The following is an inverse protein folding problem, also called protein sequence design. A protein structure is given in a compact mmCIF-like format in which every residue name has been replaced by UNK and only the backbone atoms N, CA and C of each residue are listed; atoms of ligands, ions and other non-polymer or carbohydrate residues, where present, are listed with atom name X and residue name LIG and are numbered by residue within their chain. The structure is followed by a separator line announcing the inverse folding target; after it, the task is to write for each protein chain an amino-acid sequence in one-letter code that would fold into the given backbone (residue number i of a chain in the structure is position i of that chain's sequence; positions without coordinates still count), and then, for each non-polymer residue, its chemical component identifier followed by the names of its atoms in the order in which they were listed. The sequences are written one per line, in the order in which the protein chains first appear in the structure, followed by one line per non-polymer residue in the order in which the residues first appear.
data_IF_620264416137
#
_entry.id   IF_620264416137
#
_cell.length_a   1.000
_cell.length_b   1.000
_cell.length_c   1.000
_cell.angle_alpha   90.00
_cell.angle_beta   90.00
_cell.angle_gamma   90.00
#
_symmetry.space_group_name_H-M   'P 1'
#
loop_
_entity.id
_entity.type
_entity.pdbx_description
1 polymer ?
#
# COMPACT_ATOMS: atom_id res chain seq x y z
N UNK A 1 13.88 63.09 5.04
CA UNK A 1 13.16 61.93 4.47
C UNK A 1 13.37 61.81 3.13
N UNK A 2 13.49 60.38 3.24
CA UNK A 2 14.24 59.00 3.18
C UNK A 2 14.99 58.15 3.37
N UNK A 3 15.47 57.71 4.06
CA UNK A 3 16.04 56.02 4.04
C UNK A 3 15.60 55.31 3.26
N UNK A 4 16.01 54.43 2.11
CA UNK A 4 15.38 53.71 1.12
C UNK A 4 16.28 52.13 1.47
N UNK A 5 15.80 51.83 2.81
CA UNK A 5 16.55 49.71 3.19
C UNK A 5 15.85 49.17 1.97
N UNK A 6 16.69 48.57 1.00
CA UNK A 6 16.24 47.91 0.16
C UNK A 6 16.49 46.22 0.93
N UNK A 7 15.66 45.81 1.22
CA UNK A 7 15.28 44.00 1.95
C UNK A 7 15.40 43.31 0.36
N UNK A 8 16.91 43.06 0.39
CA UNK A 8 16.86 41.07 0.00
C UNK A 8 16.52 40.38 0.63
N UNK A 9 15.12 40.06 -0.04
CA UNK A 9 14.65 38.60 0.43
C UNK A 9 15.68 37.57 -0.37
N UNK A 10 16.79 36.75 0.29
CA UNK A 10 17.06 35.65 -0.33
C UNK A 10 15.93 34.08 0.35
N UNK A 11 14.97 34.21 -1.12
CA UNK A 11 14.11 32.60 -0.81
C UNK A 11 14.85 31.69 -1.07
N UNK A 12 15.38 30.71 -0.25
CA UNK A 12 15.95 29.90 0.06
C UNK A 12 15.26 28.98 -0.54
N UNK A 13 14.94 28.41 -1.88
CA UNK A 13 14.41 27.19 -2.21
C UNK A 13 15.15 26.33 -1.83
N UNK A 14 14.24 25.30 -0.80
CA UNK A 14 14.81 24.06 -0.32
C UNK A 14 14.24 22.88 -0.99
N UNK A 15 15.20 22.43 -2.32
CA UNK A 15 14.71 21.46 -2.76
C UNK A 15 14.47 19.99 -1.80
N UNK A 16 13.63 19.90 -1.82
CA UNK A 16 13.06 18.80 -0.73
C UNK A 16 13.66 17.44 -1.95
N UNK A 17 14.99 16.75 -1.61
CA UNK A 17 15.24 15.73 -2.14
C UNK A 17 14.22 14.38 -1.60
N UNK A 18 13.14 14.36 -2.33
CA UNK A 18 12.35 13.27 -2.55
C UNK A 18 13.57 12.12 -2.61
N UNK A 19 13.67 11.52 -1.29
CA UNK A 19 14.19 10.24 -1.09
C UNK A 19 13.89 8.96 -1.77
N UNK A 20 14.55 8.63 -2.67
CA UNK A 20 13.80 7.57 -3.41
C UNK A 20 12.96 5.97 -2.87
N UNK A 21 12.41 5.42 -2.99
CA UNK A 21 11.66 4.57 -2.34
C UNK A 21 13.23 3.39 -2.60
N UNK A 22 12.96 2.83 -1.10
CA UNK A 22 14.00 1.86 -1.19
C UNK A 22 13.77 0.44 -1.83
N UNK A 23 11.96 0.21 -1.26
CA UNK A 23 11.47 -0.82 -2.72
C UNK A 23 9.66 -0.32 -1.97
N UNK A 24 8.83 -1.13 -2.16
CA UNK A 24 7.48 -0.91 -2.19
C UNK A 24 6.64 -2.56 -1.92
N UNK A 25 6.16 -2.12 -0.97
CA UNK A 25 4.96 -3.08 -0.54
C UNK A 25 3.74 -3.49 -1.90
N UNK A 26 3.08 -3.94 -2.30
CA UNK A 26 2.35 -4.01 -3.24
C UNK A 26 1.04 -5.26 -2.20
N UNK A 27 -0.20 -4.89 -3.03
CA UNK A 27 -1.56 -5.56 -2.73
C UNK A 27 -2.19 -5.70 -3.13
N UNK A 28 -2.80 -6.96 -3.91
CA UNK A 28 -3.24 -7.18 -4.27
C UNK A 28 -4.59 -7.44 -4.08
N UNK A 29 -5.47 -6.73 -4.46
CA UNK A 29 -6.95 -7.53 -4.15
C UNK A 29 -7.59 -8.44 -5.22
N UNK A 30 -8.11 -9.01 -4.83
CA UNK A 30 -8.38 -10.36 -6.41
C UNK A 30 -10.00 -11.00 -6.49
N UNK A 31 -10.52 -10.92 -5.00
CA UNK A 31 -12.15 -11.30 -5.15
C UNK A 31 -12.53 -11.21 -3.78
N UNK A 32 -13.55 -10.52 -3.99
CA UNK A 32 -14.48 -10.05 -2.75
C UNK A 32 -15.81 -10.59 -2.48
N UNK A 33 -16.60 -11.33 -1.61
CA UNK A 33 -17.92 -12.19 -1.64
C UNK A 33 -18.68 -11.46 -0.52
N UNK A 34 -20.23 -10.78 -0.70
CA UNK A 34 -21.35 -10.55 0.38
C UNK A 34 -22.09 -11.15 -0.34
N UNK A 35 -22.54 -12.32 -0.68
CA UNK A 35 -23.32 -12.98 -1.07
C UNK A 35 -25.15 -12.13 -0.19
N UNK A 36 -25.24 -11.77 1.07
CA UNK A 36 -26.15 -11.55 1.02
C UNK A 36 -26.81 -10.32 1.19
N UNK A 37 -25.48 -9.55 0.90
CA UNK A 37 -25.74 -7.73 0.67
C UNK A 37 -25.82 -7.17 2.24
N UNK A 38 -24.80 -7.94 2.92
CA UNK A 38 -25.31 -7.29 4.28
C UNK A 38 -23.92 -6.84 4.44
N UNK A 39 -24.25 -4.96 5.81
CA UNK A 39 -23.61 -4.86 6.55
C UNK A 39 -22.62 -5.29 7.76
N UNK A 40 -21.84 -4.88 8.48
CA UNK A 40 -21.38 -5.63 9.74
C UNK A 40 -22.12 -5.37 10.44
N UNK A 41 -23.17 -4.68 10.48
CA UNK A 41 -24.26 -4.44 11.69
C UNK A 41 -25.49 -5.58 11.29
N UNK A 42 -25.24 -6.49 10.20
CA UNK A 42 -26.48 -7.08 9.43
C UNK A 42 -27.41 -6.33 9.29
N UNK A 43 -27.33 -5.20 9.29
CA UNK A 43 -28.70 -4.71 8.23
C UNK A 43 -28.04 -4.81 6.48
N UNK A 44 -29.33 -4.32 6.04
CA UNK A 44 -28.68 -3.99 4.28
C UNK A 44 -28.33 -2.93 4.40
N UNK A 45 -27.31 -2.93 3.07
CA UNK A 45 -26.51 -1.85 2.52
C UNK A 45 -27.63 -0.46 2.27
N UNK A 46 -28.60 -0.50 2.12
CA UNK A 46 -29.93 0.15 2.17
C UNK A 46 -30.19 0.63 2.98
N UNK A 47 -30.23 1.74 3.61
CA UNK A 47 -30.56 1.65 5.59
C UNK A 47 -32.15 2.07 4.75
N UNK A 48 -32.63 1.24 5.54
CA UNK A 48 -34.45 1.53 6.71
C UNK A 48 -35.16 1.29 5.02
N UNK A 49 -35.60 0.21 4.20
CA UNK A 49 -37.13 -0.30 4.63
C UNK A 49 -36.81 -1.76 3.49
N UNK A 50 -36.32 -2.50 4.03
CA UNK A 50 -36.44 -3.87 2.75
C UNK A 50 -37.58 -4.71 3.40
N UNK A 51 -38.99 -3.71 3.88
CA UNK A 51 -39.57 -4.70 4.40
C UNK A 51 -41.06 -4.57 3.92
N UNK A 52 -41.15 -4.41 2.86
CA UNK A 52 -42.48 -4.67 1.79
C UNK A 52 -42.37 -5.09 0.67
N UNK A 53 -40.89 -5.12 -0.45
CA UNK A 53 -41.11 -5.59 -1.63
C UNK A 53 -40.21 -6.48 -2.25
N UNK A 54 -39.24 -7.06 -1.54
CA UNK A 54 -38.47 -7.95 -1.97
C UNK A 54 -37.02 -7.88 -2.92
N UNK A 55 -36.32 -6.30 -3.01
CA UNK A 55 -35.83 -6.14 -3.55
C UNK A 55 -34.57 -6.64 -2.69
N UNK A 56 -33.29 -7.32 -3.59
CA UNK A 56 -32.34 -7.68 -3.22
C UNK A 56 -31.43 -6.42 -2.81
N UNK A 57 -31.00 -6.74 -1.70
CA UNK A 57 -29.82 -5.82 -0.84
C UNK A 57 -28.54 -5.62 -1.78
N UNK A 58 -28.24 -4.03 -2.18
CA UNK A 58 -26.86 -3.91 -2.64
C UNK A 58 -25.95 -3.10 -2.16
N UNK A 59 -24.80 -3.71 -1.84
CA UNK A 59 -23.84 -3.40 -1.43
C UNK A 59 -22.63 -2.78 -2.14
N UNK A 60 -23.02 -1.11 -2.77
CA UNK A 60 -21.73 -0.61 -3.80
C UNK A 60 -20.61 -0.54 -2.53
N UNK A 61 -19.39 -1.42 -3.17
CA UNK A 61 -18.24 -1.68 -2.42
C UNK A 61 -17.02 -0.95 -2.62
N UNK A 62 -16.31 -0.44 -2.08
CA UNK A 62 -14.82 0.40 -1.94
C UNK A 62 -14.11 -0.25 -0.76
N UNK A 63 -13.04 -0.11 -0.96
CA UNK A 63 -11.79 -0.42 -0.28
C UNK A 63 -10.96 1.06 0.67
N UNK A 64 -11.25 0.49 1.96
CA UNK A 64 -9.80 1.15 2.85
C UNK A 64 -8.60 0.29 3.06
N UNK A 65 -7.72 0.82 2.80
CA UNK A 65 -6.38 0.10 3.07
C UNK A 65 -5.67 1.09 4.32
N UNK A 66 -5.12 0.29 5.03
CA UNK A 66 -4.23 0.61 6.22
C UNK A 66 -3.06 0.04 6.55
N UNK A 67 -1.80 0.08 6.30
CA UNK A 67 -0.19 -0.33 6.81
C UNK A 67 0.05 0.13 7.35
N UNK A 68 0.50 -0.24 8.61
CA UNK A 68 1.46 0.36 9.82
C UNK A 68 1.95 -0.95 10.01
N UNK A 69 3.23 -0.31 11.20
CA UNK A 69 4.14 -1.38 11.92
C UNK A 69 3.02 -2.47 12.57
N UNK A 70 4.14 -3.11 12.96
CA UNK A 70 3.58 -4.39 13.81
C UNK A 70 3.08 -4.11 15.12
N UNK A 71 1.89 -4.45 15.30
CA UNK A 71 1.02 -4.19 16.82
C UNK A 71 0.68 -5.71 17.31
N UNK A 72 1.01 -6.17 18.69
CA UNK A 72 0.77 -7.43 19.07
C UNK A 72 -0.84 -6.74 19.26
N UNK A 73 -1.78 -6.36 19.33
CA UNK A 73 -3.11 -5.45 18.97
C UNK A 73 -3.28 -4.93 18.66
N UNK A 74 -3.96 -5.09 17.21
CA UNK A 74 -3.94 -4.14 16.23
C UNK A 74 -5.00 -3.09 16.25
N UNK A 75 -5.34 -1.79 16.25
CA UNK A 75 -6.11 -0.85 16.31
C UNK A 75 -6.01 -0.77 14.83
N UNK A 76 -7.54 -0.27 14.51
CA UNK A 76 -7.85 -0.01 12.90
C UNK A 76 -7.54 1.60 12.76
N UNK A 77 -7.82 2.00 14.41
CA UNK A 77 -7.68 3.69 13.90
C UNK A 77 -6.52 4.14 13.54
N UNK A 78 -6.29 5.16 12.49
CA UNK A 78 -5.06 6.24 12.48
C UNK A 78 -4.20 6.80 13.14
N UNK A 79 -2.99 6.31 13.17
CA UNK A 79 -1.73 6.82 11.29
C UNK A 79 -1.87 5.37 10.89
N UNK A 80 -1.67 5.42 9.64
CA UNK A 80 -1.17 4.41 8.73
C UNK A 80 -0.10 4.86 8.85
N UNK A 81 1.09 4.24 9.61
CA UNK A 81 2.52 4.53 9.54
C UNK A 81 3.32 4.37 8.51
N UNK A 82 2.81 3.20 7.65
CA UNK A 82 3.34 2.70 6.12
C UNK A 82 2.61 2.98 5.37
N UNK A 83 1.75 4.11 5.53
CA UNK A 83 0.73 4.24 4.20
C UNK A 83 -0.72 4.03 4.39
N UNK A 84 -1.64 4.48 3.67
CA UNK A 84 -3.07 4.16 3.56
C UNK A 84 -3.65 4.67 1.75
N UNK A 85 -4.25 3.98 1.41
CA UNK A 85 -5.47 3.96 0.34
C UNK A 85 -6.46 4.12 0.42
N UNK A 86 -7.48 4.30 -0.54
CA UNK A 86 -8.83 4.57 -0.84
C UNK A 86 -8.97 3.73 -2.22
N UNK A 87 -9.81 2.85 -2.44
CA UNK A 87 -9.93 2.53 -3.88
C UNK A 87 -11.41 3.26 -4.32
N UNK A 88 -11.76 3.70 -5.51
CA UNK A 88 -13.37 4.04 -6.23
C UNK A 88 -14.46 2.73 -5.46
N UNK A 89 -15.32 2.79 -5.85
CA UNK A 89 -15.94 1.50 -5.73
C UNK A 89 -15.41 0.26 -7.09
N UNK A 90 -15.51 -0.61 -7.08
CA UNK A 90 -15.03 -2.02 -7.40
C UNK A 90 -16.18 -2.74 -8.22
N UNK A 91 -17.02 -3.00 -7.07
CA UNK A 91 -17.94 -3.84 -7.61
C UNK A 91 -19.81 -3.68 -6.47
N UNK A 92 -20.57 -4.49 -6.53
CA UNK A 92 -21.65 -4.62 -5.98
C UNK A 92 -21.34 -5.93 -5.61
N UNK A 93 -21.51 -6.13 -3.99
CA UNK A 93 -21.95 -7.51 -3.13
C UNK A 93 -21.32 -8.35 -3.47
N UNK A 94 -21.35 -8.90 -4.54
CA UNK A 94 -20.30 -10.51 -4.65
C UNK A 94 -19.31 -9.89 -6.15
N UNK A 95 -18.09 -9.73 -6.13
CA UNK A 95 -17.38 -9.25 -7.68
C UNK A 95 -15.90 -9.82 -7.42
N UNK A 96 -15.66 -10.21 -8.44
CA UNK A 96 -13.78 -10.25 -8.71
C UNK A 96 -13.40 -8.62 -9.13
N UNK A 97 -11.91 -8.60 -8.86
CA UNK A 97 -11.98 -7.52 -8.80
C UNK A 97 -11.47 -6.89 -10.52
N UNK A 98 -12.06 -5.94 -10.95
CA UNK A 98 -12.10 -5.45 -12.33
C UNK A 98 -10.46 -5.13 -12.61
N UNK A 99 -9.81 -5.35 -13.56
CA UNK A 99 -9.15 -4.05 -14.44
C UNK A 99 -9.79 -3.27 -14.45
N UNK A 100 -9.41 -1.65 -14.17
CA UNK A 100 -10.29 -1.00 -14.22
C UNK A 100 -9.05 0.43 -14.34
N UNK A 101 -9.29 0.99 -15.44
CA UNK A 101 -8.14 2.64 -15.28
C UNK A 101 -8.41 2.98 -14.33
N UNK A 102 -9.04 3.78 -13.74
CA UNK A 102 -9.16 4.54 -12.34
C UNK A 102 -8.74 3.78 -11.30
N UNK A 103 -8.35 1.99 -11.54
CA UNK A 103 -8.17 2.07 -9.98
C UNK A 103 -6.60 0.91 -10.86
N UNK A 104 -5.37 1.32 -10.09
CA UNK A 104 -4.36 0.60 -10.63
C UNK A 104 -4.41 -0.55 -9.18
N UNK A 105 -4.30 -2.08 -9.96
CA UNK A 105 -4.31 -3.36 -9.11
C UNK A 105 -2.85 -4.10 -9.45
N UNK A 106 -2.29 -4.14 -8.63
CA UNK A 106 -1.84 -3.90 -7.31
C UNK A 106 -1.51 -2.60 -6.72
N UNK A 107 -2.08 -2.28 -5.94
CA UNK A 107 -2.14 -1.06 -5.01
C UNK A 107 -0.33 -0.81 -4.45
N UNK A 108 -0.07 -0.34 -4.64
CA UNK A 108 1.64 0.36 -4.21
C UNK A 108 2.22 1.44 -3.06
N UNK A 109 2.81 0.97 -2.22
CA UNK A 109 3.26 1.90 -0.92
C UNK A 109 4.66 1.58 -0.92
N UNK A 110 5.51 2.79 -1.57
CA UNK A 110 6.72 2.95 -1.53
C UNK A 110 7.19 3.02 0.24
N UNK A 111 8.16 3.22 0.02
CA UNK A 111 9.15 3.35 1.46
C UNK A 111 10.26 3.72 1.11
N UNK A 112 10.53 4.59 2.07
CA UNK A 112 11.72 5.03 1.87
C UNK A 112 12.68 5.16 2.62
N UNK A 113 12.13 3.78 3.80
CA UNK A 113 12.96 3.42 4.84
C UNK A 113 13.55 1.78 4.81
N UNK A 114 14.37 1.21 5.55
CA UNK A 114 14.51 -0.57 5.41
C UNK A 114 13.29 -1.27 5.81
N UNK A 115 12.62 -1.96 4.73
CA UNK A 115 11.77 -2.85 5.47
C UNK A 115 11.93 -3.83 6.76
N UNK A 116 11.15 -3.77 7.44
CA UNK A 116 11.35 -3.96 8.75
C UNK A 116 10.88 -5.49 8.98
N UNK A 117 10.48 -6.45 7.62
CA UNK A 117 10.06 -7.71 7.72
C UNK A 117 8.63 -8.18 8.62
N UNK A 118 7.94 -7.41 9.42
CA UNK A 118 7.00 -7.21 10.00
C UNK A 118 5.74 -6.39 9.51
N UNK A 119 4.77 -6.71 9.58
CA UNK A 119 3.42 -5.27 9.35
C UNK A 119 2.09 -5.53 9.96
N UNK A 120 1.47 -4.72 9.86
CA UNK A 120 0.17 -4.94 10.43
C UNK A 120 -0.66 -4.17 9.27
N UNK A 121 -1.63 -5.00 8.68
CA UNK A 121 -2.53 -5.05 7.47
C UNK A 121 -4.12 -4.34 7.64
N UNK A 122 -4.45 -3.59 7.62
CA UNK A 122 -6.17 -3.43 7.84
C UNK A 122 -6.39 -3.07 6.67
N UNK A 123 -7.81 -4.19 6.02
CA UNK A 123 -8.43 -4.01 4.87
C UNK A 123 -9.95 -3.40 5.19
N UNK A 124 -10.32 -2.78 5.17
CA UNK A 124 -12.37 -2.63 5.42
C UNK A 124 -12.74 -2.11 3.79
N UNK A 125 -13.82 -3.24 3.83
CA UNK A 125 -14.88 -2.95 3.09
C UNK A 125 -15.97 -2.08 3.24
N UNK A 126 -16.36 -1.42 2.60
CA UNK A 126 -17.16 -0.06 2.90
C UNK A 126 -18.54 0.34 1.62
N UNK A 127 -19.76 -0.04 2.23
CA UNK A 127 -20.57 0.59 0.82
C UNK A 127 -20.45 2.05 0.79
N UNK A 128 -20.68 2.12 -0.62
CA UNK A 128 -20.98 3.63 -0.97
C UNK A 128 -22.16 4.01 -0.89
N UNK A 129 -22.63 5.93 -0.04
CA UNK A 129 -23.46 6.54 -0.72
C UNK A 129 -24.05 6.67 -2.01
N UNK A 130 -25.08 7.01 -2.12
CA UNK A 130 -25.61 7.53 -3.36
C UNK A 130 -24.93 8.65 -4.31
N UNK A 131 -24.49 9.03 -3.37
CA UNK A 131 -23.53 10.70 -4.10
C UNK A 131 -22.23 10.12 -4.56
N UNK A 132 -21.87 8.72 -3.84
CA UNK A 132 -20.56 8.39 -4.72
C UNK A 132 -19.35 8.49 -3.53
N UNK A 133 -19.67 9.55 -2.31
CA UNK A 133 -18.95 9.78 -0.99
C UNK A 133 -18.21 8.77 -0.60
N UNK A 134 -17.38 8.80 -0.47
CA UNK A 134 -15.97 7.69 -0.04
C UNK A 134 -15.77 7.95 1.81
N UNK A 135 -16.21 8.78 2.07
CA UNK A 135 -15.95 8.64 3.95
C UNK A 135 -16.21 7.91 4.21
N UNK A 136 -15.11 7.12 5.01
CA UNK A 136 -14.87 5.78 6.05
C UNK A 136 -15.01 6.77 7.33
N UNK A 137 -15.31 7.45 7.87
CA UNK A 137 -16.11 7.81 9.10
C UNK A 137 -17.76 7.65 9.83
N UNK A 138 -18.19 7.12 8.86
CA UNK A 138 -19.46 6.46 9.07
C UNK A 138 -19.29 5.28 9.66
N UNK A 139 -19.65 4.54 11.05
CA UNK A 139 -19.29 3.11 10.93
C UNK A 139 -20.79 2.23 10.79
N UNK A 140 -21.49 2.75 10.68
CA UNK A 140 -22.74 1.73 9.44
C UNK A 140 -22.85 1.57 8.14
N UNK A 141 -21.85 2.01 7.52
CA UNK A 141 -20.94 1.71 6.15
C UNK A 141 -20.01 1.00 6.02
N UNK A 142 -19.69 -0.08 7.37
CA UNK A 142 -18.53 -0.87 7.18
C UNK A 142 -19.46 -1.87 7.01
N UNK A 143 -19.27 -2.42 5.43
CA UNK A 143 -19.47 -4.03 5.23
C UNK A 143 -18.58 -4.83 6.55
N UNK A 144 -17.53 -5.16 6.24
CA UNK A 144 -16.50 -5.83 7.06
C UNK A 144 -14.80 -5.14 7.10
N UNK A 145 -14.01 -6.03 8.40
CA UNK A 145 -12.28 -5.54 8.37
C UNK A 145 -12.02 -6.69 8.73
N UNK A 146 -11.07 -6.67 8.43
CA UNK A 146 -9.55 -7.19 7.96
C UNK A 146 -8.83 -6.63 9.05
N UNK A 147 -8.25 -6.81 10.04
CA UNK A 147 -6.89 -6.86 10.63
C UNK A 147 -5.80 -7.89 11.19
N UNK A 148 -4.69 -8.22 10.46
CA UNK A 148 -3.78 -9.13 10.58
C UNK A 148 -2.15 -8.40 10.45
N UNK A 149 -1.55 -9.03 11.03
CA UNK A 149 -0.31 -9.28 11.65
C UNK A 149 0.36 -9.98 11.08
N UNK A 150 1.73 -9.89 10.07
CA UNK A 150 2.20 -10.97 9.47
C UNK A 150 3.66 -10.32 9.45
N UNK A 151 4.83 -11.55 8.99
CA UNK A 151 6.07 -11.28 8.40
C UNK A 151 5.78 -11.87 7.22
N UNK A 152 6.74 -11.13 6.32
CA UNK A 152 6.79 -11.25 5.26
C UNK A 152 8.76 -10.82 4.84
N UNK A 153 9.27 -11.56 3.63
CA UNK A 153 10.37 -11.64 3.38
C UNK A 153 10.29 -11.12 1.94
N UNK A 154 11.58 -10.04 1.67
CA UNK A 154 11.73 -9.14 0.48
C UNK A 154 11.47 -10.48 -0.84
N UNK A 155 11.08 -10.26 -1.76
CA UNK A 155 10.49 -11.07 -2.67
C UNK A 155 9.65 -10.80 -3.80
N UNK A 156 9.98 -11.30 -5.32
CA UNK A 156 9.13 -11.22 -6.18
C UNK A 156 7.71 -12.13 -5.78
N UNK A 157 8.17 -13.31 -5.64
CA UNK A 157 6.38 -13.99 -5.04
C UNK A 157 5.60 -13.77 -4.44
N UNK A 158 4.72 -14.03 -4.39
CA UNK A 158 3.02 -13.40 -4.40
C UNK A 158 2.63 -14.34 -2.96
N UNK A 159 2.57 -13.90 -1.76
CA UNK A 159 1.73 -14.08 -0.54
C UNK A 159 0.56 -14.06 -0.83
N UNK A 160 -0.57 -15.45 -0.97
CA UNK A 160 -1.86 -15.19 -1.12
C UNK A 160 -2.44 -15.59 0.18
N UNK A 161 -3.40 -15.02 0.49
CA UNK A 161 -4.18 -15.22 2.13
C UNK A 161 -5.60 -15.20 1.36
N UNK A 162 -6.65 -15.53 2.63
CA UNK A 162 -7.81 -15.66 2.21
C UNK A 162 -8.56 -15.18 3.94
N UNK A 163 -9.43 -13.65 3.59
CA UNK A 163 -10.05 -13.67 5.00
C UNK A 163 -11.20 -13.81 4.81
N UNK A 164 -12.04 -14.72 5.99
CA UNK A 164 -13.65 -15.02 6.07
C UNK A 164 -14.11 -14.53 7.14
N UNK A 165 -15.05 -13.52 7.07
CA UNK A 165 -15.59 -13.07 8.51
C UNK A 165 -16.88 -13.99 8.45
N UNK A 166 -18.24 -13.53 9.23
CA UNK A 166 -19.47 -13.87 9.56
C UNK A 166 -20.22 -14.15 8.13
N UNK A 167 -20.20 -12.98 7.25
CA UNK A 167 -20.99 -12.82 5.63
C UNK A 167 -19.93 -12.14 4.63
N UNK A 168 -18.72 -12.49 4.76
CA UNK A 168 -17.77 -11.96 3.69
C UNK A 168 -16.38 -12.93 3.67
N UNK A 169 -15.88 -12.67 2.50
CA UNK A 169 -14.74 -13.65 2.24
C UNK A 169 -14.22 -12.10 1.01
N UNK A 170 -12.88 -12.18 1.55
CA UNK A 170 -12.02 -11.35 1.00
C UNK A 170 -10.88 -12.25 0.30
N UNK A 171 -10.68 -12.54 -0.81
CA UNK A 171 -9.07 -12.90 -1.15
C UNK A 171 -8.16 -12.01 -1.62
N UNK A 172 -6.63 -12.08 -1.08
CA UNK A 172 -6.00 -10.94 -1.41
C UNK A 172 -4.73 -11.38 -1.58
N UNK A 173 -3.73 -11.04 -2.46
CA UNK A 173 -2.05 -11.48 -2.32
C UNK A 173 -1.52 -10.12 -1.85
N UNK A 174 0.18 -10.28 -1.37
CA UNK A 174 0.57 -9.00 -0.91
C UNK A 174 2.20 -9.78 -1.14
N UNK A 175 2.97 -9.14 -1.36
CA UNK A 175 4.86 -9.14 -1.35
C UNK A 175 5.00 -7.65 -1.63
N UNK A 176 6.61 -7.73 -1.05
CA UNK A 176 7.64 -6.75 -0.70
C UNK A 176 8.75 -6.87 -1.75
N UNK A 177 8.94 -6.04 -2.97
CA UNK A 177 9.96 -5.92 -3.55
C UNK A 177 10.62 -4.73 -3.22
N UNK A 178 12.35 -5.00 -3.55
CA UNK A 178 13.24 -4.00 -3.40
C UNK A 178 12.95 -2.80 -4.92
N UNK A 179 13.42 -1.77 -4.63
CA UNK A 179 13.68 -0.64 -5.92
C UNK A 179 14.32 -1.03 -7.38
N UNK A 180 14.74 -0.67 -8.22
CA UNK A 180 15.79 -0.66 -8.77
C UNK A 180 16.92 -0.57 -8.51
N UNK A 181 18.01 -1.17 -8.01
CA UNK A 181 19.72 -1.14 -7.34
C UNK A 181 19.65 -0.98 -5.98
N UNK A 182 18.20 -1.44 -5.46
CA UNK A 182 18.44 -2.18 -4.32
C UNK A 182 18.15 -3.32 -3.72
N UNK A 183 18.94 -4.16 -2.44
CA UNK A 183 19.05 -5.21 -2.51
C UNK A 183 19.11 -5.55 -1.00
N UNK A 184 18.70 -6.73 -0.82
CA UNK A 184 19.18 -7.38 0.52
C UNK A 184 17.58 -7.64 1.22
N UNK A 185 17.95 -8.19 2.55
CA UNK A 185 16.49 -8.53 3.20
C UNK A 185 15.68 -6.94 3.65
N UNK A 186 15.91 -6.32 3.48
CA UNK A 186 15.67 -4.95 3.54
C UNK A 186 15.45 -3.74 2.58
N UNK A 187 15.88 -4.63 1.81
CA UNK A 187 16.35 -3.43 0.53
C UNK A 187 16.70 -1.88 0.51
N UNK A 188 17.88 -2.81 1.30
CA UNK A 188 19.06 -0.90 2.30
C UNK A 188 20.06 -1.05 1.97
N UNK A 189 20.45 -2.13 0.70
CA UNK A 189 21.75 -1.80 0.08
C UNK A 189 21.47 -1.31 -1.36
N UNK A 190 22.30 -0.31 -1.89
CA UNK A 190 21.90 0.24 -2.93
C UNK A 190 23.31 0.23 -3.71
N UNK A 191 23.16 -0.44 -4.96
CA UNK A 191 24.13 -1.12 -6.07
C UNK A 191 23.49 -0.46 -6.99
N UNK A 192 24.72 0.23 -7.86
CA UNK A 192 24.19 0.76 -9.48
C UNK A 192 25.39 0.57 -10.41
N UNK A 193 25.56 -0.80 -11.03
CA UNK A 193 26.76 -1.07 -11.60
C UNK A 193 26.66 -0.07 -12.29
N UNK A 194 28.28 0.33 -12.63
CA UNK A 194 29.51 1.58 -12.87
C UNK A 194 30.23 1.02 -13.67
N UNK A 195 31.12 2.01 -14.67
CA UNK A 195 32.38 1.43 -15.25
C UNK A 195 32.64 2.83 -15.80
N UNK A 196 33.51 3.60 -14.81
CA UNK A 196 33.79 4.78 -15.40
C UNK A 196 34.90 5.14 -14.48
N UNK A 197 34.73 6.72 -14.06
CA UNK A 197 36.39 7.29 -13.31
C UNK A 197 36.26 6.57 -11.62
N UNK A 198 34.70 6.81 -11.46
CA UNK A 198 34.71 6.43 -9.71
C UNK A 198 34.13 5.01 -9.68
N UNK A 199 34.13 4.04 -10.36
CA UNK A 199 34.34 2.55 -10.20
C UNK A 199 34.28 1.94 -11.34
N UNK A 200 34.01 0.81 -11.52
CA UNK A 200 34.18 -0.57 -12.35
C UNK A 200 34.80 -1.85 -11.81
N UNK A 201 32.76 -1.92 -11.70
CA UNK A 201 32.09 -2.86 -10.67
C UNK A 201 30.59 -3.30 -11.73
N UNK A 202 30.27 -4.66 -11.25
CA UNK A 202 28.81 -4.88 -11.21
C UNK A 202 28.34 -5.54 -10.33
N UNK A 203 27.13 -5.72 -10.29
CA UNK A 203 26.46 -5.78 -8.44
C UNK A 203 26.05 -7.21 -8.20
N UNK A 204 26.34 -7.70 -7.25
CA UNK A 204 26.34 -9.08 -6.83
C UNK A 204 24.88 -9.30 -6.01
N UNK A 205 24.39 -10.55 -6.02
CA UNK A 205 23.00 -10.76 -5.35
C UNK A 205 22.68 -10.30 -4.37
N UNK A 206 23.33 -9.73 -3.19
CA UNK A 206 22.90 -9.01 -1.83
C UNK A 206 23.47 -7.69 -1.94
N UNK A 207 23.61 -6.63 -3.32
CA UNK A 207 24.18 -5.69 -4.03
C UNK A 207 25.60 -5.25 -3.33
N UNK A 208 26.40 -6.42 -2.86
CA UNK A 208 28.04 -6.05 -2.77
C UNK A 208 28.48 -5.59 -3.97
N UNK A 209 29.60 -4.85 -4.42
CA UNK A 209 30.41 -4.54 -5.26
C UNK A 209 31.16 -5.50 -5.49
N UNK A 210 31.16 -5.95 -7.44
CA UNK A 210 32.07 -7.22 -7.55
C UNK A 210 32.66 -6.54 -8.87
N UNK A 211 34.20 -6.60 -8.77
CA UNK A 211 35.56 -5.58 -9.11
C UNK A 211 35.08 -6.23 -10.45
N UNK A 212 35.46 -5.62 -11.80
CA UNK A 212 35.97 -5.86 -13.25
C UNK A 212 37.69 -6.72 -13.18
N UNK A 213 37.36 -7.54 -14.11
CA UNK A 213 38.87 -7.83 -14.04
C UNK A 213 39.86 -6.77 -14.19
N UNK A 214 40.83 -6.70 -13.17
CA UNK A 214 42.11 -5.66 -13.13
C UNK A 214 41.68 -4.86 -12.10
N UNK A 215 40.54 -4.62 -11.69
CA UNK A 215 40.64 -3.57 -10.59
C UNK A 215 40.59 -4.35 -9.28
N UNK A 216 40.37 -3.21 -7.91
CA UNK A 216 40.04 -3.65 -6.69
C UNK A 216 40.13 -2.69 -5.75
N UNK A 217 39.93 -2.59 -4.44
CA UNK A 217 39.21 -1.81 -3.47
C UNK A 217 37.81 -1.79 -3.12
N UNK A 218 37.34 -0.74 -2.38
CA UNK A 218 35.83 -0.87 -1.46
C UNK A 218 35.28 -0.09 -2.82
N UNK A 219 35.48 0.29 -4.07
CA UNK A 219 35.12 0.98 -4.90
C UNK A 219 35.23 0.32 -6.17
N UNK A 220 36.46 -0.20 -6.07
CA UNK A 220 36.65 -0.49 -7.57
C UNK A 220 37.80 0.16 -8.57
N UNK A 221 38.18 1.08 -7.65
CA UNK A 221 39.13 1.93 -8.78
C UNK A 221 40.89 1.74 -8.32
N UNK A 222 41.07 1.08 -8.16
CA UNK A 222 42.81 0.31 -7.45
C UNK A 222 43.11 -0.54 -8.62
#
# INVERSE_FOLDING_TARGET
MAHRSICLFITLLAALHQASPSGVFELKLQEFNNRKGLTGNVNCCKGSSASNYGLPCECKTFFRVCLKHYQAKISPEPPCTYGSALTPVLGSNSFSIPDAETFSNPMRFPFAFTWPGTFSLIIEALHAEPTDDLSTDNPDRLISRLATQRHLTVGDEWSQDVHTSSHTELKYSYRFVCDEHYYGEGCSVFCRPRDDAFGHFSCGEKGEKLCNPGWKGAYCTE
#
